data_IF_023237379154
#
_entry.id   IF_023237379154
#
_cell.length_a   1.000
_cell.length_b   1.000
_cell.length_c   1.000
_cell.angle_alpha   90.00
_cell.angle_beta   90.00
_cell.angle_gamma   90.00
#
_symmetry.space_group_name_H-M   'P 1'
#
loop_
_entity.id
_entity.type
_entity.pdbx_description
1 polymer ?
#
# COMPACT_ATOMS: atom_id res chain seq x y z
N UNK A 1 2.87 -69.60 8.33
CA UNK A 1 2.08 -68.50 8.63
C UNK A 1 1.48 -68.62 9.55
N UNK A 2 2.07 -67.20 10.19
CA UNK A 2 1.48 -67.30 11.52
C UNK A 2 0.92 -65.91 11.33
N UNK A 3 -0.39 -65.87 11.92
CA UNK A 3 -1.08 -64.80 11.72
C UNK A 3 -1.88 -64.14 13.62
N UNK A 4 -0.43 -63.22 12.80
CA UNK A 4 -0.60 -62.08 14.03
C UNK A 4 -1.73 -61.88 14.25
N UNK A 5 -2.82 -61.83 15.90
CA UNK A 5 -3.88 -61.25 16.14
C UNK A 5 -3.28 -60.15 16.80
N UNK A 6 -3.65 -59.03 15.77
CA UNK A 6 -3.78 -57.41 16.58
C UNK A 6 -4.74 -57.76 17.67
N UNK A 7 -4.45 -57.42 18.85
CA UNK A 7 -5.29 -57.34 20.12
C UNK A 7 -5.78 -55.80 20.25
N UNK A 8 -6.79 -55.79 20.20
CA UNK A 8 -7.42 -53.91 20.36
C UNK A 8 -6.78 -53.70 21.39
N UNK A 9 -5.87 -52.26 21.78
CA UNK A 9 -5.27 -51.73 22.21
C UNK A 9 -6.28 -50.46 23.21
N UNK A 10 -7.07 -51.20 24.14
CA UNK A 10 -8.21 -50.85 25.04
C UNK A 10 -7.75 -49.17 25.14
N UNK A 11 -8.18 -48.31 24.82
CA UNK A 11 -8.40 -46.97 25.08
C UNK A 11 -8.97 -46.45 26.48
N UNK A 12 -8.37 -45.93 27.60
CA UNK A 12 -9.21 -45.63 28.45
C UNK A 12 -10.42 -45.01 28.44
N UNK A 13 -11.46 -45.27 28.96
CA UNK A 13 -12.69 -44.83 29.09
C UNK A 13 -12.64 -43.13 29.82
N UNK A 14 -13.21 -42.03 29.35
CA UNK A 14 -13.07 -40.63 29.92
C UNK A 14 -13.15 -40.60 31.28
N UNK A 15 -14.21 -41.38 31.48
CA UNK A 15 -14.80 -41.45 33.14
C UNK A 15 -13.57 -42.03 34.46
N UNK A 16 -12.31 -42.42 33.60
CA UNK A 16 -11.25 -43.40 34.66
C UNK A 16 -10.10 -41.86 35.14
N UNK A 17 -10.25 -40.91 34.61
CA UNK A 17 -9.11 -39.84 34.13
C UNK A 17 -9.25 -39.18 35.78
N UNK A 18 -7.94 -39.19 36.46
CA UNK A 18 -7.60 -38.65 37.96
C UNK A 18 -8.42 -37.21 37.75
N UNK A 19 -8.43 -36.61 39.04
CA UNK A 19 -8.84 -34.97 39.05
C UNK A 19 -7.73 -34.57 38.42
N UNK A 20 -6.15 -34.52 39.04
CA UNK A 20 -4.97 -34.36 38.36
C UNK A 20 -4.72 -34.09 37.23
N UNK A 21 -5.08 -35.58 36.15
CA UNK A 21 -5.56 -34.87 34.69
C UNK A 21 -6.25 -34.35 33.77
N UNK A 22 -7.87 -34.41 34.58
CA UNK A 22 -8.41 -33.28 34.09
C UNK A 22 -7.98 -31.98 33.94
N UNK A 23 -7.42 -31.55 35.25
CA UNK A 23 -7.41 -30.00 35.67
C UNK A 23 -6.26 -29.63 34.94
N UNK A 24 -4.62 -30.66 34.57
CA UNK A 24 -3.75 -30.62 33.39
C UNK A 24 -4.57 -30.58 32.10
N UNK A 25 -5.65 -31.36 31.94
CA UNK A 25 -6.00 -31.09 30.16
C UNK A 25 -6.61 -29.81 30.16
N UNK A 26 -7.26 -29.24 31.39
CA UNK A 26 -7.94 -27.92 31.74
C UNK A 26 -6.90 -26.87 31.02
N UNK A 27 -5.91 -26.91 31.77
CA UNK A 27 -4.56 -25.80 32.01
C UNK A 27 -4.14 -26.11 30.16
N UNK A 28 -4.07 -26.94 29.73
CA UNK A 28 -3.86 -26.93 28.59
C UNK A 28 -4.81 -26.46 27.16
N UNK A 29 -5.98 -26.49 27.38
CA UNK A 29 -7.12 -25.93 26.56
C UNK A 29 -6.83 -24.78 26.91
N UNK A 30 -6.52 -24.10 28.11
CA UNK A 30 -6.42 -22.73 28.27
C UNK A 30 -5.11 -22.16 27.65
N UNK A 31 -3.81 -22.82 27.62
CA UNK A 31 -2.90 -22.42 27.17
C UNK A 31 -3.30 -22.20 25.62
N UNK A 32 -3.56 -23.33 25.15
CA UNK A 32 -4.34 -23.43 23.12
C UNK A 32 -5.49 -22.41 23.17
N UNK A 33 -6.05 -21.74 24.27
CA UNK A 33 -7.44 -20.92 23.93
C UNK A 33 -6.11 -19.61 23.92
N UNK A 34 -5.23 -19.21 24.65
CA UNK A 34 -4.75 -18.26 24.90
C UNK A 34 -3.78 -17.81 23.57
N UNK A 35 -2.92 -19.01 23.07
CA UNK A 35 -2.38 -18.74 21.50
C UNK A 35 -3.01 -18.55 20.76
N UNK A 36 -4.26 -19.11 20.63
CA UNK A 36 -4.74 -19.22 19.46
C UNK A 36 -5.41 -17.58 19.04
N UNK A 37 -5.44 -16.87 20.69
CA UNK A 37 -6.40 -15.46 20.47
C UNK A 37 -5.22 -14.92 19.91
N UNK A 38 -4.14 -15.17 20.56
CA UNK A 38 -2.92 -14.11 20.02
C UNK A 38 -2.69 -14.32 18.51
N UNK A 39 -2.84 -15.99 17.94
CA UNK A 39 -2.46 -15.78 16.95
C UNK A 39 -3.90 -15.62 15.72
N UNK A 40 -5.05 -14.80 16.44
CA UNK A 40 -5.78 -14.38 15.67
C UNK A 40 -5.95 -12.83 15.34
N UNK A 41 -5.26 -12.16 16.68
CA UNK A 41 -5.08 -10.76 16.57
C UNK A 41 -3.49 -10.55 15.40
N UNK A 42 -2.60 -11.44 15.54
CA UNK A 42 -1.65 -11.04 14.23
C UNK A 42 -2.21 -11.16 13.01
N UNK A 43 -3.04 -12.67 12.84
CA UNK A 43 -3.71 -12.53 11.46
C UNK A 43 -4.58 -11.32 11.28
N UNK A 44 -5.19 -10.51 12.30
CA UNK A 44 -6.02 -9.10 12.05
C UNK A 44 -4.88 -8.29 11.25
N UNK A 45 -3.98 -8.37 11.92
CA UNK A 45 -3.09 -7.45 11.57
C UNK A 45 -1.87 -7.63 10.22
N UNK A 46 -1.85 -8.79 9.93
CA UNK A 46 -1.12 -9.24 8.92
C UNK A 46 -2.18 -8.86 7.99
N UNK A 47 -3.66 -9.70 7.71
CA UNK A 47 -5.01 -8.93 6.79
C UNK A 47 -4.64 -7.56 6.23
N UNK A 48 -4.65 -6.97 7.24
CA UNK A 48 -5.02 -5.16 7.27
C UNK A 48 -3.34 -4.95 6.71
N UNK A 49 -2.40 -5.49 6.77
CA UNK A 49 -0.99 -5.91 5.82
C UNK A 49 -1.11 -5.89 4.01
N UNK A 50 -1.53 -7.29 4.18
CA UNK A 50 -2.54 -7.58 2.94
C UNK A 50 -3.14 -7.12 2.36
N UNK A 51 -4.32 -6.35 2.71
CA UNK A 51 -5.15 -5.17 1.94
C UNK A 51 -4.54 -4.75 0.86
N UNK A 52 -2.92 -4.77 1.04
CA UNK A 52 -2.00 -3.72 0.55
C UNK A 52 -1.73 -4.46 -0.99
N UNK A 53 -2.23 -5.81 -0.87
CA UNK A 53 -1.26 -6.71 -2.16
C UNK A 53 -2.09 -7.60 -2.84
N UNK A 54 -3.85 -7.82 -2.44
CA UNK A 54 -4.54 -8.50 -3.36
C UNK A 54 -6.03 -7.80 -3.17
N UNK A 55 -6.12 -7.49 -4.10
CA UNK A 55 -7.24 -7.70 -5.13
C UNK A 55 -7.05 -6.66 -6.39
N UNK A 56 -6.68 -7.41 -7.62
CA UNK A 56 -7.02 -6.95 -9.05
C UNK A 56 -7.20 -8.21 -9.84
N UNK A 57 -8.79 -8.33 -9.88
CA UNK A 57 -9.26 -9.61 -10.73
C UNK A 57 -9.88 -8.09 -11.68
N UNK A 58 -9.70 -8.14 -12.80
CA UNK A 58 -11.22 -7.67 -13.65
C UNK A 58 -10.45 -6.42 -14.46
N UNK A 59 -10.14 -4.98 -13.83
CA UNK A 59 -10.34 -4.02 -14.86
C UNK A 59 -9.22 -2.82 -14.18
N UNK A 60 -8.64 -2.53 -15.25
CA UNK A 60 -7.58 -1.43 -15.00
C UNK A 60 -8.49 -0.23 -14.57
N UNK A 61 -8.77 0.39 -13.67
CA UNK A 61 -9.84 1.66 -13.33
C UNK A 61 -8.84 2.55 -12.88
N UNK A 62 -7.77 2.39 -13.68
CA UNK A 62 -6.52 3.48 -13.30
C UNK A 62 -6.65 4.50 -14.51
N UNK A 63 -7.11 5.68 -14.13
CA UNK A 63 -7.14 6.75 -15.28
C UNK A 63 -5.52 6.32 -16.15
N UNK A 64 -5.74 7.20 -17.33
CA UNK A 64 -4.69 7.50 -18.47
C UNK A 64 -3.55 8.21 -17.61
N UNK A 65 -2.51 7.40 -18.04
CA UNK A 65 -1.00 8.66 -17.77
C UNK A 65 0.26 8.42 -19.12
N UNK A 66 0.82 9.12 -19.49
CA UNK A 66 0.94 10.04 -18.21
C UNK A 66 -0.31 11.66 -18.41
N UNK A 67 -0.70 12.15 -17.59
CA UNK A 67 -1.57 13.53 -17.44
C UNK A 67 -1.20 14.71 -18.40
N UNK A 68 -1.69 15.26 -19.59
CA UNK A 68 -1.38 15.88 -20.33
C UNK A 68 -2.11 17.47 -20.28
N UNK A 69 -3.38 17.23 -19.51
CA UNK A 69 -3.95 18.35 -19.76
C UNK A 69 -4.12 18.56 -18.20
N UNK A 70 -4.39 20.06 -17.57
CA UNK A 70 -5.33 20.59 -16.37
C UNK A 70 -6.38 19.86 -15.90
N UNK A 71 -7.22 19.78 -17.32
CA UNK A 71 -8.54 19.01 -17.27
C UNK A 71 -8.77 18.11 -16.66
N UNK A 72 -7.50 16.58 -16.93
CA UNK A 72 -7.52 15.87 -16.65
C UNK A 72 -7.37 15.23 -15.55
N UNK A 73 -5.81 16.23 -14.89
CA UNK A 73 -5.64 15.85 -13.77
C UNK A 73 -6.77 16.79 -12.49
N UNK A 74 -7.42 17.79 -12.82
CA UNK A 74 -8.75 17.41 -12.17
C UNK A 74 -9.82 16.58 -11.47
N UNK A 75 -10.17 16.17 -12.91
CA UNK A 75 -11.22 14.43 -13.28
C UNK A 75 -10.44 13.76 -12.42
N UNK A 76 -8.66 13.06 -12.77
CA UNK A 76 -8.50 12.47 -11.46
C UNK A 76 -8.31 12.49 -10.08
N UNK A 77 -7.98 13.74 -9.86
CA UNK A 77 -8.12 13.78 -8.56
C UNK A 77 -9.45 13.94 -8.03
N UNK A 78 -10.74 14.26 -8.56
CA UNK A 78 -11.77 14.35 -7.87
C UNK A 78 -12.55 12.76 -8.10
N UNK A 79 -11.84 11.65 -9.39
CA UNK A 79 -12.12 10.29 -9.27
C UNK A 79 -11.41 9.40 -8.40
N UNK A 80 -10.49 10.13 -7.93
CA UNK A 80 -9.16 9.92 -6.50
C UNK A 80 -10.43 9.93 -5.56
N UNK A 81 -10.83 11.24 -5.45
CA UNK A 81 -11.49 11.37 -3.95
C UNK A 81 -12.84 11.06 -3.82
N UNK A 82 -13.65 10.51 -4.33
CA UNK A 82 -14.89 9.90 -4.55
C UNK A 82 -14.46 8.32 -4.87
N UNK A 83 -13.51 7.68 -5.38
CA UNK A 83 -13.52 6.26 -5.22
C UNK A 83 -12.45 6.00 -4.45
N UNK A 84 -12.57 5.04 -3.37
CA UNK A 84 -11.76 4.97 -2.65
C UNK A 84 -10.45 3.71 -3.00
N UNK A 85 -11.35 2.54 -4.13
CA UNK A 85 -10.92 1.13 -4.36
C UNK A 85 -9.98 1.92 -5.24
N UNK A 86 -9.97 2.70 -6.43
CA UNK A 86 -9.31 3.43 -7.43
C UNK A 86 -7.80 4.39 -6.42
N UNK A 87 -8.28 4.88 -5.45
CA UNK A 87 -7.33 5.26 -4.67
C UNK A 87 -6.62 4.61 -3.95
N UNK A 88 -6.55 3.39 -3.39
CA UNK A 88 -5.57 2.35 -3.08
C UNK A 88 -4.95 1.77 -5.04
N UNK A 89 -5.95 1.80 -6.04
CA UNK A 89 -5.15 0.89 -6.81
C UNK A 89 -3.87 2.19 -7.38
N UNK A 90 -4.25 3.01 -7.37
CA UNK A 90 -3.46 4.29 -7.41
C UNK A 90 -2.06 4.34 -6.45
N UNK A 91 -2.33 4.44 -5.27
CA UNK A 91 -1.31 3.89 -4.51
C UNK A 91 -0.40 2.99 -4.87
N UNK A 92 -0.82 1.91 -5.04
CA UNK A 92 -0.08 0.60 -5.56
C UNK A 92 0.91 0.77 -7.02
N UNK A 93 0.21 1.33 -7.94
CA UNK A 93 0.47 1.78 -9.10
C UNK A 93 1.99 2.95 -8.62
N UNK A 94 1.94 3.43 -7.86
CA UNK A 94 2.69 4.44 -7.51
C UNK A 94 4.27 4.05 -6.82
N UNK A 95 3.37 2.82 -6.03
CA UNK A 95 4.56 2.03 -4.79
C UNK A 95 5.60 1.10 -5.77
N UNK A 96 4.64 0.61 -7.02
CA UNK A 96 5.38 -0.46 -7.68
C UNK A 96 6.42 0.26 -8.52
N UNK A 97 6.21 1.59 -8.71
CA UNK A 97 7.53 2.22 -9.55
C UNK A 97 8.95 2.26 -9.12
N UNK A 98 8.59 2.51 -7.89
CA UNK A 98 9.91 2.26 -6.53
C UNK A 98 10.46 3.37 -7.17
N UNK A 99 12.50 2.98 -6.80
CA UNK A 99 13.28 4.11 -6.76
C UNK A 99 14.55 3.71 -5.78
N UNK A 100 15.08 4.00 -6.01
CA UNK A 100 17.24 4.01 -5.45
C UNK A 100 16.88 4.49 -3.87
N UNK A 101 15.96 5.94 -4.02
CA UNK A 101 16.30 6.66 -2.75
C UNK A 101 14.63 7.23 -2.83
N UNK A 102 14.51 8.08 -1.90
CA UNK A 102 13.14 8.45 -1.59
C UNK A 102 12.92 10.03 -2.93
N UNK A 103 14.32 10.62 -3.19
CA UNK A 103 14.19 11.48 -4.27
C UNK A 103 14.00 10.85 -5.76
N UNK A 104 14.76 10.00 -5.73
CA UNK A 104 14.43 8.71 -6.96
C UNK A 104 12.67 8.72 -7.39
N UNK A 105 11.95 8.31 -6.57
CA UNK A 105 10.72 7.76 -6.14
C UNK A 105 10.09 8.90 -6.24
N UNK A 106 10.11 9.72 -5.90
CA UNK A 106 9.46 10.95 -6.31
C UNK A 106 9.23 11.35 -7.55
N UNK A 107 11.03 11.55 -8.54
CA UNK A 107 11.01 12.02 -9.69
C UNK A 107 10.50 10.98 -10.47
N UNK A 108 10.52 9.56 -10.31
CA UNK A 108 10.10 8.27 -11.18
C UNK A 108 8.57 8.48 -11.30
N UNK A 109 7.71 8.71 -9.98
CA UNK A 109 6.40 8.94 -10.14
C UNK A 109 6.38 10.26 -10.71
N UNK A 110 6.82 10.97 -10.75
CA UNK A 110 6.22 12.25 -11.03
C UNK A 110 6.32 12.12 -13.02
N UNK A 111 7.74 11.31 -13.24
CA UNK A 111 7.86 11.25 -14.81
C UNK A 111 6.45 10.37 -15.21
N UNK A 112 5.51 9.20 -14.35
CA UNK A 112 5.10 8.61 -14.89
C UNK A 112 3.47 9.64 -14.35
N UNK A 113 3.45 9.85 -13.96
CA UNK A 113 1.88 10.85 -13.64
C UNK A 113 1.95 11.67 -14.47
N UNK A 114 3.15 12.93 -14.96
CA UNK A 114 2.82 14.09 -15.48
C UNK A 114 3.43 14.05 -17.18
N UNK A 115 2.98 14.64 -18.04
CA UNK A 115 3.71 15.19 -19.10
C UNK A 115 5.10 16.41 -18.87
N UNK A 116 6.09 16.30 -19.58
CA UNK A 116 6.98 17.67 -19.09
C UNK A 116 6.14 19.10 -19.60
N UNK A 117 5.42 18.44 -20.68
CA UNK A 117 3.92 19.71 -21.18
C UNK A 117 3.62 20.20 -19.87
N UNK A 118 2.86 19.77 -19.20
CA UNK A 118 1.83 19.99 -18.14
C UNK A 118 2.54 20.65 -17.24
N UNK A 119 3.91 19.80 -16.68
CA UNK A 119 4.53 19.81 -15.64
C UNK A 119 5.28 21.70 -15.47
N UNK A 120 5.23 22.13 -16.27
CA UNK A 120 5.38 23.77 -16.96
C UNK A 120 3.93 24.87 -16.17
N UNK A 121 2.82 24.34 -16.14
CA UNK A 121 2.03 24.91 -15.92
C UNK A 121 1.12 24.69 -14.27
N UNK A 122 2.18 23.75 -13.43
CA UNK A 122 2.21 23.16 -12.35
C UNK A 122 2.65 23.98 -11.16
N UNK A 123 2.87 24.44 -9.84
CA UNK A 123 3.74 24.22 -9.04
C UNK A 123 2.51 24.03 -7.72
N UNK A 124 3.56 24.02 -6.97
CA UNK A 124 3.09 23.70 -5.08
C UNK A 124 2.26 24.34 -4.65
N UNK A 125 2.08 25.78 -4.82
CA UNK A 125 1.34 26.37 -4.12
C UNK A 125 0.22 27.53 -4.99
N UNK A 126 0.42 27.05 -6.45
CA UNK A 126 -0.19 28.15 -7.29
C UNK A 126 0.56 29.27 -7.65
N UNK A 127 1.80 29.28 -7.29
CA UNK A 127 2.30 30.69 -7.64
C UNK A 127 2.91 30.89 -9.24
N UNK A 128 2.83 32.42 -9.82
CA UNK A 128 2.46 33.05 -10.94
C UNK A 128 1.05 32.57 -12.02
N UNK A 129 0.16 32.03 -11.18
CA UNK A 129 -0.56 31.18 -12.16
C UNK A 129 -1.03 30.22 -12.74
N UNK A 130 -0.05 29.35 -11.86
CA UNK A 130 0.07 27.82 -12.27
C UNK A 130 -0.44 27.44 -11.52
N UNK A 131 -1.28 26.06 -12.12
CA UNK A 131 -2.42 25.05 -11.00
C UNK A 131 -1.50 24.83 -9.56
N UNK A 132 -2.27 24.43 -8.66
CA UNK A 132 -1.73 24.58 -7.17
C UNK A 132 -1.88 22.81 -7.35
N UNK A 133 -0.77 22.15 -6.81
CA UNK A 133 -1.19 20.81 -6.39
C UNK A 133 -1.18 20.38 -5.08
N UNK A 134 -0.64 21.19 -4.12
CA UNK A 134 -0.23 20.57 -2.01
C UNK A 134 -2.06 20.05 -1.91
N UNK A 135 -3.00 20.17 -2.52
CA UNK A 135 -4.13 19.89 -1.80
C UNK A 135 -4.67 18.67 -2.40
N UNK A 136 -3.99 18.41 -3.70
CA UNK A 136 -4.77 17.15 -4.40
C UNK A 136 -4.86 15.95 -3.32
N UNK A 137 -5.77 15.26 -3.97
CA UNK A 137 -5.72 13.78 -3.41
C UNK A 137 -4.77 12.89 -3.73
N UNK A 138 -4.53 13.10 -5.38
CA UNK A 138 -3.29 12.46 -6.32
C UNK A 138 -1.61 12.61 -5.13
N UNK A 139 -1.39 14.32 -4.69
CA UNK A 139 -0.31 14.33 -4.21
C UNK A 139 -0.27 14.03 -2.86
N UNK A 140 -1.55 13.75 -1.87
CA UNK A 140 -1.69 13.16 -0.76
C UNK A 140 -1.41 11.42 -1.21
N UNK A 141 -1.71 10.65 -1.79
CA UNK A 141 -1.61 9.31 -2.39
C UNK A 141 0.10 9.02 -2.56
N UNK A 142 0.29 9.87 -3.53
CA UNK A 142 2.22 9.80 -4.07
C UNK A 142 2.92 10.30 -2.69
N UNK A 143 2.39 11.26 -1.33
CA UNK A 143 3.49 11.53 0.00
C UNK A 143 3.13 10.21 0.66
N UNK A 144 2.03 9.25 0.78
CA UNK A 144 1.78 8.03 1.81
C UNK A 144 2.65 7.10 1.13
N UNK A 145 2.70 6.74 0.40
CA UNK A 145 3.44 5.71 -0.55
C UNK A 145 4.78 5.94 -0.51
N UNK A 146 5.50 7.28 -0.64
CA UNK A 146 6.65 7.35 -0.49
C UNK A 146 7.52 7.15 0.95
N UNK A 147 6.27 7.45 1.68
CA UNK A 147 6.84 7.37 3.40
C UNK A 147 6.72 5.82 3.84
N UNK A 148 5.78 5.02 3.05
CA UNK A 148 5.26 3.42 3.13
C UNK A 148 7.04 3.11 2.86
N UNK A 149 7.55 3.67 2.04
CA UNK A 149 8.84 3.04 1.38
C UNK A 149 10.07 3.28 2.05
N UNK A 150 10.21 4.69 2.28
CA UNK A 150 11.32 5.31 2.75
C UNK A 150 10.92 5.53 4.27
N UNK A 151 11.81 5.61 5.31
CA UNK A 151 11.75 6.05 6.78
C UNK A 151 12.06 7.59 6.64
N UNK A 152 11.47 8.46 7.74
CA UNK A 152 11.68 9.30 7.67
C UNK A 152 11.61 11.05 6.67
N UNK A 153 10.79 10.03 5.68
CA UNK A 153 10.83 11.29 4.80
C UNK A 153 9.61 12.22 5.53
N UNK A 154 10.19 13.71 5.65
CA UNK A 154 9.17 14.96 6.15
C UNK A 154 8.18 15.67 5.36
N UNK A 155 7.36 16.32 5.50
CA UNK A 155 6.80 16.82 4.99
C UNK A 155 7.77 18.20 3.81
N UNK A 156 8.45 18.57 4.93
CA UNK A 156 9.23 19.58 3.84
C UNK A 156 10.75 18.85 2.66
N UNK A 157 10.70 17.59 3.11
CA UNK A 157 11.61 16.86 2.21
C UNK A 157 10.76 16.77 0.90
N UNK A 158 9.80 16.31 1.09
CA UNK A 158 9.04 15.48 0.28
C UNK A 158 8.22 17.15 -1.19
N UNK A 159 7.73 18.18 -0.03
CA UNK A 159 7.63 19.28 -0.85
C UNK A 159 8.56 19.85 -1.83
N UNK A 160 10.09 19.94 -0.97
CA UNK A 160 10.81 19.98 -1.82
C UNK A 160 11.56 19.00 -2.73
N UNK A 161 11.52 17.75 -2.72
CA UNK A 161 11.56 17.20 -4.19
C UNK A 161 10.65 17.08 -5.36
N UNK A 162 9.16 17.89 -4.93
CA UNK A 162 8.21 17.59 -5.84
C UNK A 162 8.37 19.11 -6.40
N UNK A 163 8.36 20.22 -5.59
CA UNK A 163 8.71 21.52 -5.82
C UNK A 163 9.91 21.79 -7.57
N UNK A 164 10.80 20.93 -7.07
CA UNK A 164 12.13 21.19 -7.71
C UNK A 164 11.90 20.17 -8.73
N UNK A 165 10.84 19.54 -9.04
CA UNK A 165 10.76 18.90 -10.13
C UNK A 165 9.81 19.35 -10.84
N UNK A 166 8.61 19.93 -10.60
CA UNK A 166 8.25 20.76 -11.27
C UNK A 166 8.46 22.10 -11.67
N UNK A 167 9.68 23.09 -11.13
CA UNK A 167 10.46 23.73 -11.06
C UNK A 167 11.08 23.13 -12.33
N UNK A 168 11.79 22.06 -12.97
CA UNK A 168 12.67 22.03 -13.86
C UNK A 168 11.83 21.58 -15.61
N UNK A 169 10.49 21.34 -15.23
CA UNK A 169 9.40 20.46 -16.49
C UNK A 169 9.48 21.63 -17.33
N UNK A 170 9.78 22.95 -17.31
CA UNK A 170 10.05 24.16 -18.49
C UNK A 170 11.50 23.58 -19.50
N UNK A 171 12.46 23.61 -18.35
CA UNK A 171 13.79 22.91 -19.00
C UNK A 171 13.45 21.42 -19.83
N UNK A 172 13.37 20.55 -18.89
CA UNK A 172 12.78 18.94 -19.56
C UNK A 172 11.86 19.54 -20.76
N UNK A 173 10.94 19.81 -20.89
CA UNK A 173 9.75 19.74 -22.40
C UNK A 173 10.70 20.60 -23.27
N UNK A 174 11.52 21.68 -23.32
CA UNK A 174 12.54 22.48 -23.91
C UNK A 174 13.27 21.19 -24.72
N UNK A 175 14.00 20.79 -23.78
CA UNK A 175 14.99 19.27 -24.34
C UNK A 175 14.38 18.60 -25.45
N UNK A 176 13.10 18.18 -24.83
CA UNK A 176 12.39 17.15 -25.76
C UNK A 176 12.08 18.01 -27.42
N UNK A 177 12.66 19.20 -27.50
CA UNK A 177 12.04 19.81 -28.67
C UNK A 177 13.32 19.75 -29.94
N UNK A 178 14.46 19.51 -29.06
CA UNK A 178 16.08 19.20 -30.10
C UNK A 178 16.01 18.41 -30.25
#
# INVERSE_FOLDING_TARGET
MEKDSFEPVSVPDVQELSIGDKNALIAHIFDIKTNMAIMLDHIIEMKNLVSCKQEFGGDDLLPKFPINSIRDLIDIDKYLSENEVVAKQMGHFIYNIGGKNSKDAVYRALERLYTNYIGQYISWTGAKGNFKIKDMKLTAIMREVIRQRFENVTDMEFESMTKSWFQHAKTRYERTKK
#
